data_IF_574305221071
#
_entry.id   IF_574305221071
#
_cell.length_a   1.000
_cell.length_b   1.000
_cell.length_c   1.000
_cell.angle_alpha   90.00
_cell.angle_beta   90.00
_cell.angle_gamma   90.00
#
_symmetry.space_group_name_H-M   'P 1'
#
loop_
_entity.id
_entity.type
_entity.pdbx_description
1 polymer ?
#
# COMPACT_ATOMS: atom_id res chain seq x y z
N UNK A 1 9.14 24.75 -0.73
CA UNK A 1 8.31 24.27 -1.95
C UNK A 1 9.08 22.81 -2.77
N UNK A 2 10.27 23.15 -2.91
CA UNK A 2 10.99 22.57 -3.23
C UNK A 2 11.37 21.04 -2.53
N UNK A 3 11.86 21.02 -1.26
CA UNK A 3 12.02 19.70 -0.42
C UNK A 3 10.48 18.99 0.04
N UNK A 4 9.21 20.00 -0.04
CA UNK A 4 7.87 18.35 -0.37
C UNK A 4 7.61 18.03 -1.41
N UNK A 5 8.09 18.70 -2.76
CA UNK A 5 8.10 18.34 -4.15
C UNK A 5 8.80 16.74 -4.21
N UNK A 6 10.63 17.22 -3.96
CA UNK A 6 11.27 16.13 -3.52
C UNK A 6 10.59 14.67 -2.77
N UNK A 7 10.41 14.83 -1.30
CA UNK A 7 9.87 14.00 -0.09
C UNK A 7 8.45 13.17 -1.09
N UNK A 8 7.66 14.62 -2.00
CA UNK A 8 6.56 13.25 -2.89
C UNK A 8 6.87 12.69 -3.67
N UNK A 9 7.93 13.27 -4.39
CA UNK A 9 8.63 11.85 -5.42
C UNK A 9 9.28 10.79 -4.88
N UNK A 10 10.32 10.62 -4.09
CA UNK A 10 10.20 9.82 -3.09
C UNK A 10 9.44 9.09 -2.60
N UNK A 11 8.84 9.30 -1.83
CA UNK A 11 7.59 8.52 -1.41
C UNK A 11 6.98 7.78 -2.46
N UNK A 12 6.51 8.90 -3.84
CA UNK A 12 5.72 7.77 -4.62
C UNK A 12 6.86 6.42 -5.53
N UNK A 13 7.98 6.70 -5.76
CA UNK A 13 8.59 5.69 -6.19
C UNK A 13 8.95 4.59 -4.89
N UNK A 14 9.47 4.76 -3.96
CA UNK A 14 8.86 4.19 -2.67
C UNK A 14 7.99 3.04 -2.67
N UNK A 15 6.90 3.80 -2.42
CA UNK A 15 5.35 3.30 -2.74
C UNK A 15 4.98 2.15 -3.48
N UNK A 16 5.78 2.75 -5.24
CA UNK A 16 5.74 1.83 -6.07
C UNK A 16 6.75 0.27 -6.14
N UNK A 17 7.75 0.59 -5.46
CA UNK A 17 8.67 -0.33 -5.38
C UNK A 17 8.07 -1.41 -4.08
N UNK A 18 7.48 -0.76 -3.24
CA UNK A 18 6.91 -1.57 -1.59
C UNK A 18 5.83 -2.21 -2.28
N UNK A 19 4.70 -1.91 -3.19
CA UNK A 19 3.74 -2.47 -3.89
C UNK A 19 4.00 -3.92 -4.12
N UNK A 20 5.05 -3.15 -5.14
CA UNK A 20 5.47 -4.85 -5.95
C UNK A 20 6.61 -5.79 -5.38
N UNK A 21 6.73 -5.37 -4.03
CA UNK A 21 7.68 -6.29 -2.81
C UNK A 21 6.38 -6.69 -2.21
N UNK A 22 5.22 -6.01 -1.33
CA UNK A 22 4.48 -6.50 -0.75
C UNK A 22 3.24 -7.96 -1.25
N UNK A 23 3.38 -7.33 -2.85
CA UNK A 23 2.38 -8.34 -3.49
C UNK A 23 3.19 -9.78 -3.76
N UNK A 24 4.27 -9.79 -3.70
CA UNK A 24 4.89 -11.36 -3.63
C UNK A 24 4.73 -11.72 -2.27
N UNK A 25 4.85 -11.10 -0.85
CA UNK A 25 4.60 -11.66 -0.10
C UNK A 25 3.19 -12.08 0.34
N UNK A 26 1.99 -10.92 0.02
CA UNK A 26 0.56 -10.72 0.44
C UNK A 26 0.46 -10.91 -1.19
N UNK A 27 -0.26 -11.95 -1.53
CA UNK A 27 -0.83 -12.09 -3.32
C UNK A 27 -2.30 -11.23 -2.87
N UNK A 28 -2.59 -10.95 -4.07
CA UNK A 28 -4.32 -10.34 -4.15
C UNK A 28 -4.89 -11.66 -4.52
N UNK A 29 -6.05 -11.24 -3.57
CA UNK A 29 -6.98 -12.38 -3.08
C UNK A 29 -8.43 -12.02 -3.66
N UNK A 30 -9.41 -12.57 -4.16
CA UNK A 30 -10.56 -12.07 -4.57
C UNK A 30 -11.38 -12.99 -4.17
N UNK A 31 -12.15 -13.20 -3.13
CA UNK A 31 -12.78 -14.59 -2.41
C UNK A 31 -14.46 -13.94 -2.20
N UNK A 32 -15.40 -15.14 -3.02
CA UNK A 32 -17.03 -14.71 -2.90
C UNK A 32 -16.92 -15.14 -1.65
N UNK A 33 -18.17 -14.04 -0.46
CA UNK A 33 -18.26 -14.71 0.37
C UNK A 33 -19.55 -14.17 0.73
N UNK A 34 -20.72 -15.32 1.33
CA UNK A 34 -21.97 -15.13 1.41
C UNK A 34 -22.48 -14.18 2.57
N UNK A 35 -23.20 -13.13 2.00
CA UNK A 35 -23.37 -12.36 2.73
C UNK A 35 -24.70 -13.02 3.52
N UNK A 36 -24.38 -13.42 4.94
CA UNK A 36 -25.46 -13.50 5.98
C UNK A 36 -26.53 -13.26 5.66
N UNK A 37 -27.97 -14.68 5.57
CA UNK A 37 -29.13 -14.19 5.25
C UNK A 37 -29.54 -14.29 4.31
N UNK A 38 -29.13 -13.61 3.14
CA UNK A 38 -29.23 -13.35 1.63
C UNK A 38 -28.52 -14.35 0.69
N UNK A 39 -29.15 -14.56 -0.86
CA UNK A 39 -28.78 -15.46 -1.83
C UNK A 39 -27.62 -14.67 -2.41
N UNK A 40 -27.53 -13.47 -1.75
CA UNK A 40 -26.45 -12.43 -2.35
C UNK A 40 -24.80 -12.86 -1.96
N UNK A 41 -23.85 -12.67 -2.66
CA UNK A 41 -22.34 -13.07 -2.79
C UNK A 41 -21.73 -11.83 -2.81
N UNK A 42 -20.47 -11.37 -1.57
CA UNK A 42 -19.92 -9.97 -1.92
C UNK A 42 -18.77 -10.92 -2.64
N UNK A 43 -18.22 -9.92 -3.19
CA UNK A 43 -16.96 -9.84 -3.69
C UNK A 43 -16.02 -8.97 -2.38
N UNK A 44 -15.13 -10.03 -2.07
CA UNK A 44 -13.93 -9.07 -1.08
C UNK A 44 -13.06 -9.07 -1.48
N UNK A 45 -11.83 -8.12 -1.59
CA UNK A 45 -10.60 -8.13 -2.00
C UNK A 45 -9.46 -7.26 -0.71
N UNK A 46 -8.26 -7.89 -0.97
CA UNK A 46 -7.52 -7.67 -0.28
C UNK A 46 -6.75 -6.51 -0.65
N UNK A 47 -7.20 -5.57 -1.69
CA UNK A 47 -5.69 -4.55 -2.24
C UNK A 47 -6.04 -3.51 -1.34
N UNK A 48 -7.20 -3.54 -0.65
CA UNK A 48 -7.05 -1.99 -0.13
C UNK A 48 -6.13 -2.37 1.61
N UNK A 49 -5.60 -3.24 1.76
CA UNK A 49 -4.90 -4.02 2.89
C UNK A 49 -3.11 -3.75 2.63
N UNK A 50 -3.49 -4.30 1.12
CA UNK A 50 -2.11 -4.48 0.38
C UNK A 50 -1.73 -3.18 0.23
N UNK A 51 -2.43 -2.10 0.07
CA UNK A 51 -2.03 -0.12 -0.24
C UNK A 51 -1.78 0.30 0.49
N UNK A 52 -2.37 -0.09 2.26
CA UNK A 52 -2.39 0.68 3.51
C UNK A 52 -1.02 -0.04 3.65
N UNK A 53 -0.33 -1.07 3.68
CA UNK A 53 0.36 -1.89 4.62
C UNK A 53 1.76 -1.57 3.40
N UNK A 54 1.99 -0.68 2.13
CA UNK A 54 2.91 -0.74 1.51
C UNK A 54 2.91 0.72 1.47
N UNK A 55 1.97 1.78 2.01
CA UNK A 55 1.73 3.39 2.12
C UNK A 55 2.10 3.50 3.24
N UNK A 56 2.11 2.61 4.20
CA UNK A 56 2.68 2.71 5.63
C UNK A 56 4.57 2.49 5.75
N UNK A 57 4.84 1.54 4.93
CA UNK A 57 5.66 1.41 4.49
C UNK A 57 6.70 2.04 4.15
N UNK A 58 6.42 2.77 2.85
CA UNK A 58 7.07 3.63 2.19
C UNK A 58 6.92 5.25 2.72
N UNK A 59 6.05 5.41 3.33
CA UNK A 59 5.94 6.84 4.53
C UNK A 59 7.05 6.45 5.43
N UNK A 60 7.32 5.66 6.38
CA UNK A 60 8.22 5.40 7.40
C UNK A 60 9.32 5.71 6.81
N UNK A 61 9.28 4.47 5.73
CA UNK A 61 11.30 4.71 5.27
C UNK A 61 11.47 6.08 4.54
N UNK A 62 10.69 6.85 3.73
CA UNK A 62 11.00 7.90 3.15
C UNK A 62 11.12 9.26 4.55
N UNK A 63 10.48 8.96 5.34
CA UNK A 63 10.39 10.03 6.81
C UNK A 63 12.03 9.84 7.13
N UNK A 64 12.07 8.65 7.51
CA UNK A 64 13.51 8.02 8.06
C UNK A 64 14.82 8.78 7.17
N UNK A 65 14.57 8.14 5.88
CA UNK A 65 15.80 8.55 5.05
C UNK A 65 15.70 10.28 5.14
N UNK A 66 14.63 11.07 4.89
CA UNK A 66 14.46 12.46 4.83
C UNK A 66 15.42 12.93 6.19
N UNK A 67 14.56 12.33 7.59
CA UNK A 67 15.58 12.70 8.93
C UNK A 67 16.67 12.45 8.62
N UNK A 68 17.45 11.28 7.95
CA UNK A 68 19.16 11.02 8.42
C UNK A 68 19.88 11.88 7.16
N UNK A 69 19.93 12.11 6.27
CA UNK A 69 20.04 12.76 5.01
C UNK A 69 19.87 14.09 4.36
N UNK A 70 18.78 14.70 4.88
CA UNK A 70 18.19 15.77 4.55
C UNK A 70 18.43 16.74 5.57
#
# INVERSE_FOLDING_TARGET
>A
MEAVASFLLILGIYFLGTVAIIQQVIHPKREMVPIHGTKSKTVVTNYAKILALSFLLALATTTLAYLLFI
#
